data_IF_686266333255
#
_entry.id   IF_686266333255
#
_cell.length_a   1.000
_cell.length_b   1.000
_cell.length_c   1.000
_cell.angle_alpha   90.00
_cell.angle_beta   90.00
_cell.angle_gamma   90.00
#
_symmetry.space_group_name_H-M   'P 1'
#
loop_
_entity.id
_entity.type
_entity.pdbx_description
1 polymer ?
#
# COMPACT_ATOMS: atom_id res chain seq x y z
N UNK A 1 -10.69 15.34 -77.58
CA UNK A 1 -11.97 15.26 -76.88
C UNK A 1 -11.19 15.72 -75.71
N UNK A 2 -12.09 16.97 -75.36
CA UNK A 2 -11.92 17.87 -73.95
C UNK A 2 -12.78 17.39 -73.05
N UNK A 3 -11.86 17.00 -71.90
CA UNK A 3 -12.63 16.70 -70.62
C UNK A 3 -12.27 18.39 -69.66
N UNK A 4 -13.70 18.73 -69.99
CA UNK A 4 -13.60 20.04 -69.67
C UNK A 4 -15.09 20.14 -68.97
N UNK A 5 -14.79 19.29 -67.27
CA UNK A 5 -15.86 19.60 -66.51
C UNK A 5 -15.85 18.50 -65.45
N UNK A 6 -14.80 18.44 -64.48
CA UNK A 6 -15.09 18.34 -62.80
C UNK A 6 -14.58 19.01 -62.00
N UNK A 7 -14.45 20.40 -62.17
CA UNK A 7 -14.04 21.23 -61.52
C UNK A 7 -14.64 21.72 -59.69
N UNK A 8 -15.84 22.17 -59.69
CA UNK A 8 -16.82 22.63 -58.90
C UNK A 8 -17.64 21.41 -57.76
N UNK A 9 -17.65 20.24 -57.80
CA UNK A 9 -17.96 19.22 -56.95
C UNK A 9 -16.89 18.70 -55.64
N UNK A 10 -15.28 18.73 -56.36
CA UNK A 10 -14.17 18.75 -55.52
C UNK A 10 -14.00 19.32 -54.81
N UNK A 11 -13.71 20.48 -54.60
CA UNK A 11 -13.75 21.91 -53.59
C UNK A 11 -15.07 21.28 -52.96
N UNK A 12 -15.79 21.55 -52.48
CA UNK A 12 -16.89 20.87 -51.48
C UNK A 12 -16.70 19.62 -50.47
N UNK A 13 -16.14 18.77 -51.86
CA UNK A 13 -15.93 17.13 -50.41
C UNK A 13 -14.05 17.48 -50.13
N UNK A 14 -13.53 18.67 -50.42
CA UNK A 14 -12.24 18.47 -49.87
C UNK A 14 -12.04 18.68 -48.57
N UNK A 15 -12.93 19.65 -47.54
CA UNK A 15 -13.19 19.70 -46.23
C UNK A 15 -13.36 17.99 -45.49
N UNK A 16 -14.09 18.14 -46.27
CA UNK A 16 -15.10 16.56 -45.70
C UNK A 16 -13.87 15.59 -45.78
N UNK A 17 -13.53 15.33 -46.77
CA UNK A 17 -12.34 14.06 -47.36
C UNK A 17 -11.03 14.39 -46.29
N UNK A 18 -10.64 15.98 -45.76
CA UNK A 18 -10.05 16.03 -45.10
C UNK A 18 -9.97 16.04 -43.28
N UNK A 19 -11.24 15.88 -43.66
CA UNK A 19 -11.89 15.75 -41.76
C UNK A 19 -11.98 14.32 -41.54
N UNK A 20 -12.22 13.45 -42.96
CA UNK A 20 -12.19 12.31 -42.37
C UNK A 20 -10.73 11.45 -42.21
N UNK A 21 -10.17 12.09 -43.08
CA UNK A 21 -8.46 11.82 -43.45
C UNK A 21 -7.95 12.32 -41.84
N UNK A 22 -7.94 13.24 -41.41
CA UNK A 22 -7.52 13.38 -39.92
C UNK A 22 -8.06 12.56 -38.96
N UNK A 23 -8.76 12.65 -38.96
CA UNK A 23 -10.42 11.16 -37.93
C UNK A 23 -9.65 9.74 -38.37
N UNK A 24 -9.41 9.31 -39.05
CA UNK A 24 -8.68 8.50 -39.88
C UNK A 24 -6.76 8.18 -39.32
N UNK A 25 -6.38 8.88 -39.20
CA UNK A 25 -5.07 9.49 -38.69
C UNK A 25 -5.40 9.14 -36.99
N UNK A 26 -6.41 10.44 -36.41
CA UNK A 26 -6.19 10.11 -34.73
C UNK A 26 -6.59 8.96 -34.84
N UNK A 27 -7.61 8.16 -35.02
CA UNK A 27 -8.37 6.78 -34.99
C UNK A 27 -6.91 6.15 -35.24
N UNK A 28 -6.36 5.87 -36.09
CA UNK A 28 -5.33 5.07 -36.52
C UNK A 28 -4.01 5.37 -35.15
N UNK A 29 -3.87 6.58 -35.03
CA UNK A 29 -2.35 6.81 -33.37
C UNK A 29 -3.15 6.72 -32.26
N UNK A 30 -4.73 6.86 -32.16
CA UNK A 30 -5.23 6.33 -30.86
C UNK A 30 -5.64 5.06 -30.47
N UNK A 31 -5.91 4.30 -31.67
CA UNK A 31 -6.80 2.95 -31.56
C UNK A 31 -5.45 2.24 -30.85
N UNK A 32 -4.22 2.30 -31.26
CA UNK A 32 -2.64 1.80 -31.25
C UNK A 32 -2.88 1.27 -29.55
N UNK A 33 -2.75 3.01 -28.72
CA UNK A 33 -2.18 3.19 -27.99
C UNK A 33 -3.43 3.04 -27.00
N UNK A 34 -4.46 3.11 -26.94
CA UNK A 34 -5.60 2.67 -26.78
C UNK A 34 -5.99 0.91 -26.18
N UNK A 35 -5.42 0.40 -27.01
CA UNK A 35 -5.48 -1.25 -26.99
C UNK A 35 -4.56 -1.76 -26.59
N UNK A 36 -2.81 -1.23 -26.54
CA UNK A 36 -1.79 -1.45 -25.44
C UNK A 36 -2.05 -0.96 -24.23
N UNK A 37 -2.79 -0.20 -23.96
CA UNK A 37 -2.84 0.17 -22.62
C UNK A 37 -4.51 -0.73 -22.28
N UNK A 38 -5.24 -1.08 -22.97
CA UNK A 38 -6.22 -1.88 -22.54
C UNK A 38 -5.47 -3.57 -21.99
N UNK A 39 -4.29 -4.23 -23.24
CA UNK A 39 -3.95 -5.06 -22.84
C UNK A 39 -2.86 -5.02 -21.46
N UNK A 40 -2.61 -4.19 -21.31
CA UNK A 40 -1.49 -3.90 -19.74
C UNK A 40 -2.55 -4.03 -18.80
N UNK A 41 -3.74 -3.59 -19.01
CA UNK A 41 -4.61 -3.56 -17.77
C UNK A 41 -5.02 -4.69 -17.39
N UNK A 42 -5.50 -5.18 -18.14
CA UNK A 42 -5.83 -7.35 -18.58
C UNK A 42 -4.78 -7.92 -18.52
N UNK A 43 -3.17 -7.81 -18.54
CA UNK A 43 -2.37 -8.35 -18.41
C UNK A 43 -2.37 -8.09 -16.46
N UNK A 44 -1.97 -7.12 -16.33
CA UNK A 44 -2.06 -6.77 -14.81
C UNK A 44 -3.19 -6.67 -13.96
N UNK A 45 -4.05 -7.40 -14.53
CA UNK A 45 -4.92 -7.69 -13.69
C UNK A 45 -5.07 -9.05 -13.46
N UNK A 46 -5.16 -10.03 -14.38
CA UNK A 46 -4.36 -11.49 -14.47
C UNK A 46 -3.07 -11.58 -13.84
N UNK A 47 -2.15 -10.70 -13.51
CA UNK A 47 -0.73 -10.91 -12.73
C UNK A 47 -1.58 -10.30 -11.22
N UNK A 48 -1.99 -9.35 -11.11
CA UNK A 48 -2.11 -9.09 -10.15
C UNK A 48 -2.45 -9.96 -8.78
N UNK A 49 -3.33 -10.87 -8.88
CA UNK A 49 -3.73 -11.67 -7.79
C UNK A 49 -2.81 -12.52 -7.43
N UNK A 50 -2.00 -13.16 -8.47
CA UNK A 50 -0.39 -14.16 -8.39
C UNK A 50 0.38 -12.64 -7.36
N UNK A 51 0.67 -11.32 -7.86
CA UNK A 51 1.97 -10.78 -7.23
C UNK A 51 0.99 -10.72 -5.53
N UNK A 52 0.32 -9.89 -5.57
CA UNK A 52 -0.48 -9.65 -4.41
C UNK A 52 -0.53 -10.95 -3.33
N UNK A 53 -0.67 -12.49 -3.77
CA UNK A 53 -0.60 -13.19 -2.98
C UNK A 53 0.65 -13.61 -2.46
N UNK A 54 1.39 -13.84 -3.34
CA UNK A 54 2.78 -13.65 -2.97
C UNK A 54 3.54 -12.57 -2.66
N UNK A 55 3.37 -11.58 -2.46
CA UNK A 55 4.02 -10.47 -1.99
C UNK A 55 2.91 -10.43 -0.20
N UNK A 56 1.90 -10.32 -0.30
CA UNK A 56 0.90 -10.73 0.95
C UNK A 56 1.66 -11.79 1.83
N UNK A 57 1.59 -12.79 1.39
CA UNK A 57 3.24 -14.08 1.73
C UNK A 57 4.05 -14.11 2.28
N UNK A 58 4.80 -13.34 1.84
CA UNK A 58 5.93 -12.95 2.11
C UNK A 58 6.08 -11.47 2.73
N UNK A 59 5.25 -10.91 2.90
CA UNK A 59 4.71 -9.99 3.69
C UNK A 59 4.56 -10.22 5.30
N UNK A 60 3.54 -11.52 5.37
CA UNK A 60 3.10 -12.18 6.76
C UNK A 60 4.28 -12.81 7.17
N UNK A 61 5.40 -13.32 6.56
CA UNK A 61 6.42 -14.68 6.89
C UNK A 61 7.12 -13.25 7.17
N UNK A 62 7.90 -12.01 7.03
CA UNK A 62 8.41 -10.75 7.70
C UNK A 62 7.93 -10.17 8.59
N UNK A 63 6.33 -9.98 8.94
CA UNK A 63 6.10 -9.40 9.87
C UNK A 63 5.45 -10.12 10.98
N UNK A 64 5.33 -11.18 11.04
CA UNK A 64 5.06 -12.22 12.22
C UNK A 64 6.03 -12.42 12.85
N UNK A 65 5.83 -12.29 13.75
CA UNK A 65 6.90 -12.15 15.32
C UNK A 65 6.23 -13.38 16.41
N UNK A 66 7.17 -14.36 16.69
CA UNK A 66 7.13 -15.43 17.30
C UNK A 66 7.98 -14.81 18.92
N UNK A 67 7.42 -13.83 20.35
CA UNK A 67 8.09 -14.06 21.71
C UNK A 67 7.42 -14.32 22.58
N UNK A 68 8.18 -14.46 23.81
CA UNK A 68 7.60 -14.76 24.93
C UNK A 68 6.58 -13.31 25.52
N UNK A 69 5.92 -13.67 26.63
CA UNK A 69 5.21 -12.92 27.41
C UNK A 69 6.12 -12.08 28.51
N UNK A 70 6.54 -10.95 28.40
CA UNK A 70 7.56 -10.31 29.81
C UNK A 70 6.69 -10.69 31.15
N UNK A 71 5.38 -10.77 31.24
CA UNK A 71 4.84 -10.73 32.14
C UNK A 71 4.78 -12.40 33.38
N UNK A 72 3.83 -12.89 31.98
CA UNK A 72 3.45 -14.53 31.94
C UNK A 72 4.47 -15.60 31.30
N UNK A 73 5.77 -15.27 30.48
CA UNK A 73 6.44 -16.33 29.79
C UNK A 73 5.54 -17.07 28.55
N UNK A 74 4.21 -16.78 28.16
CA UNK A 74 3.87 -17.44 27.41
C UNK A 74 3.83 -16.96 26.07
N UNK A 75 4.43 -18.27 25.13
CA UNK A 75 5.18 -17.79 24.06
C UNK A 75 3.71 -17.95 23.12
N UNK A 76 3.32 -17.05 21.85
CA UNK A 76 2.44 -16.80 21.07
C UNK A 76 3.30 -15.84 19.91
N UNK A 77 2.26 -15.87 18.49
CA UNK A 77 2.50 -14.89 17.61
C UNK A 77 1.85 -13.52 17.65
N UNK A 78 2.99 -12.91 17.15
CA UNK A 78 2.06 -11.48 16.88
C UNK A 78 2.65 -10.50 15.81
N UNK A 79 1.73 -9.54 15.42
CA UNK A 79 2.44 -8.91 14.21
C UNK A 79 2.94 -7.65 15.00
N UNK A 80 4.19 -7.57 13.81
CA UNK A 80 5.39 -6.53 14.40
C UNK A 80 4.53 -4.75 14.22
N UNK A 81 4.66 -4.28 15.18
CA UNK A 81 4.29 -3.12 14.71
C UNK A 81 2.73 -2.76 15.20
N UNK A 82 2.52 -3.73 15.94
CA UNK A 82 1.01 -3.72 16.48
C UNK A 82 0.89 -3.92 17.83
N UNK A 83 -0.23 -3.39 18.92
CA UNK A 83 -0.25 -3.97 19.96
C UNK A 83 -1.52 -5.06 20.42
N UNK A 84 -1.13 -6.11 20.67
CA UNK A 84 -1.94 -6.88 21.40
C UNK A 84 -2.25 -7.44 22.47
N UNK A 85 -2.76 -8.03 22.84
CA UNK A 85 -3.34 -8.79 24.38
C UNK A 85 -3.27 -10.03 24.59
N UNK A 86 -1.95 -10.23 25.44
CA UNK A 86 -1.80 -11.86 25.72
C UNK A 86 -3.15 -13.00 25.52
N UNK A 87 -2.93 -13.91 25.35
CA UNK A 87 -4.70 -14.34 25.23
C UNK A 87 -3.86 -15.21 26.97
N UNK A 88 -2.97 -15.52 27.30
CA UNK A 88 -3.08 -16.36 29.00
C UNK A 88 -2.97 -15.28 29.51
N UNK A 89 -2.22 -14.45 30.26
CA UNK A 89 -2.46 -12.83 31.07
C UNK A 89 -3.46 -11.58 31.04
N UNK A 90 -3.84 -11.49 30.02
CA UNK A 90 -4.64 -10.15 29.31
C UNK A 90 -4.02 -9.16 29.73
N UNK A 91 -2.77 -9.51 29.27
CA UNK A 91 -1.99 -8.03 29.91
C UNK A 91 -1.54 -7.54 28.27
N UNK A 92 -1.95 -6.09 27.86
CA UNK A 92 -1.34 -5.03 26.83
C UNK A 92 0.12 -4.97 26.19
N UNK A 93 0.34 -5.47 25.00
CA UNK A 93 1.54 -5.63 24.69
C UNK A 93 1.72 -5.22 23.20
N UNK A 94 3.06 -4.38 23.26
CA UNK A 94 3.50 -3.46 22.01
C UNK A 94 4.71 -4.44 21.72
N UNK A 95 4.39 -4.93 19.99
CA UNK A 95 5.32 -5.57 19.50
C UNK A 95 6.23 -4.55 18.87
N UNK A 96 7.56 -4.14 19.37
CA UNK A 96 8.33 -3.32 18.95
C UNK A 96 10.05 -4.09 18.60
N UNK A 97 10.23 -3.93 17.34
CA UNK A 97 11.37 -4.26 16.86
C UNK A 97 12.14 -5.85 17.16
N UNK A 98 10.19 -6.84 16.49
CA UNK A 98 10.66 -8.21 16.69
C UNK A 98 10.56 -8.73 18.11
N UNK A 99 10.36 -7.99 19.43
CA UNK A 99 10.22 -8.20 20.44
C UNK A 99 8.91 -7.90 21.36
N UNK A 100 8.11 -8.19 22.10
CA UNK A 100 7.07 -8.09 22.99
C UNK A 100 7.57 -7.41 24.05
N UNK A 101 7.16 -6.09 23.78
CA UNK A 101 7.17 -4.94 25.45
C UNK A 101 6.16 -4.51 25.67
N UNK A 102 5.96 -4.65 27.23
CA UNK A 102 5.12 -3.74 27.69
C UNK A 102 4.79 -2.40 27.13
N UNK A 103 2.85 -2.47 27.10
CA UNK A 103 2.43 -0.78 27.02
C UNK A 103 3.06 0.16 27.96
N UNK A 104 3.70 0.67 28.19
CA UNK A 104 4.10 1.77 28.43
C UNK A 104 3.82 3.33 28.08
N UNK A 105 2.77 3.82 28.22
CA UNK A 105 2.73 5.68 27.70
C UNK A 105 4.53 6.02 27.92
N UNK A 106 4.63 7.06 26.86
CA UNK A 106 5.56 8.20 27.07
C UNK A 106 5.60 8.56 28.23
N UNK A 107 5.85 8.53 29.28
CA UNK A 107 6.13 9.39 30.61
C UNK A 107 6.31 8.84 32.00
N UNK A 108 5.67 7.31 32.09
CA UNK A 108 6.18 6.82 32.83
C UNK A 108 7.52 6.63 33.81
N UNK A 109 7.63 7.57 35.15
CA UNK A 109 9.50 7.28 35.55
C UNK A 109 9.35 6.96 36.37
N UNK A 110 10.51 5.93 36.27
CA UNK A 110 10.91 4.67 37.37
C UNK A 110 10.88 5.28 38.58
N UNK A 111 10.34 5.26 39.51
CA UNK A 111 10.45 6.74 40.60
C UNK A 111 11.26 5.28 41.67
N UNK A 112 12.31 5.63 41.86
CA UNK A 112 13.45 4.22 42.94
C UNK A 112 13.24 5.77 44.34
N UNK A 113 12.16 5.01 45.11
CA UNK A 113 11.81 5.57 46.23
C UNK A 113 13.08 5.42 47.21
N UNK A 114 13.83 6.61 47.85
CA UNK A 114 14.58 6.17 48.29
C UNK A 114 14.35 7.03 49.92
N UNK A 115 14.06 6.18 50.56
CA UNK A 115 13.75 6.37 52.09
C UNK A 115 14.97 7.26 52.85
N UNK A 116 14.99 8.63 53.33
CA UNK A 116 15.74 9.59 53.85
C UNK A 116 15.11 9.57 55.59
N UNK A 117 16.35 9.06 56.00
CA UNK A 117 15.64 8.87 57.26
C UNK A 117 15.52 9.97 57.98
N UNK A 118 14.49 10.55 58.70
CA UNK A 118 14.40 11.70 59.18
C UNK A 118 15.07 11.46 60.94
N UNK A 119 15.78 12.44 60.91
CA UNK A 119 16.21 12.47 62.52
C UNK A 119 15.34 13.71 63.34
N UNK A 120 14.96 13.26 63.98
CA UNK A 120 13.69 13.57 64.70
C UNK A 120 14.79 14.39 65.36
N UNK A 121 14.67 15.48 65.84
CA UNK A 121 15.48 16.80 66.57
C UNK A 121 14.51 16.69 67.85
N UNK A 122 14.84 15.81 68.83
CA UNK A 122 13.50 16.30 70.20
C UNK A 122 15.07 16.87 71.31
N UNK A 123 13.94 17.68 71.75
CA UNK A 123 14.37 19.18 72.55
C UNK A 123 15.76 19.73 72.65
#
# INVERSE_FOLDING_TARGET
MSLKSFPSHLENFRPWLTLLAVFWLLASLGLGWLVNSLLIIFGLLLLAPVVAFFGFRWWLQRNLVVDQCPVCRYEFTGLNNSQLQCPNCGEQLLVQNRHFRRFTPAGTIDVTAVEVPTKSLED
#
